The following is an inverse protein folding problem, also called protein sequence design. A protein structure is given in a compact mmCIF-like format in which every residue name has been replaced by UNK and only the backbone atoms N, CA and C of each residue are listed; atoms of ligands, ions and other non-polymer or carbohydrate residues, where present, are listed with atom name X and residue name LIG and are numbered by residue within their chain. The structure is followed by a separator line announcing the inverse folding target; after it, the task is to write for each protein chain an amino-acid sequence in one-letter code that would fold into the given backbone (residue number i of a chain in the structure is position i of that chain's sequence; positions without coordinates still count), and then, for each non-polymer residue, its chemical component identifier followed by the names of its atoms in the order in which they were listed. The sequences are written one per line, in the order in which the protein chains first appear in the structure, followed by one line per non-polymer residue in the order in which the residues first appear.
data_IF_043201732957
#
_entry.id   IF_043201732957
#
_cell.length_a   1.000
_cell.length_b   1.000
_cell.length_c   1.000
_cell.angle_alpha   90.00
_cell.angle_beta   90.00
_cell.angle_gamma   90.00
#
_symmetry.space_group_name_H-M   'P 1'
#
loop_
_entity.id
_entity.type
_entity.pdbx_description
1 polymer ?
#
# COMPACT_ATOMS: atom_id res chain seq x y z
N UNK A 1 32.29 38.55 -46.28
CA UNK A 1 33.16 39.63 -46.64
C UNK A 1 34.34 38.79 -46.94
N UNK A 2 35.25 39.18 -48.08
CA UNK A 2 36.26 38.94 -48.28
C UNK A 2 37.68 39.64 -47.63
N UNK A 3 38.47 39.28 -46.39
CA UNK A 3 39.28 40.40 -45.68
C UNK A 3 40.35 41.08 -46.92
N UNK A 4 39.96 41.97 -47.24
CA UNK A 4 41.12 42.54 -48.57
C UNK A 4 42.06 43.57 -47.26
N UNK A 5 43.38 43.46 -48.17
CA UNK A 5 44.75 44.01 -47.32
C UNK A 5 44.73 45.55 -47.67
N UNK A 6 44.89 46.08 -46.65
CA UNK A 6 45.48 47.77 -47.80
C UNK A 6 47.08 47.39 -48.21
N UNK A 7 47.17 47.91 -49.28
CA UNK A 7 48.58 47.83 -49.88
C UNK A 7 49.14 49.28 -49.62
N UNK A 8 50.60 48.75 -49.50
CA UNK A 8 51.47 49.94 -49.11
C UNK A 8 52.83 49.81 -49.70
N UNK A 9 53.49 50.32 -50.98
CA UNK A 9 54.02 49.94 -51.77
C UNK A 9 54.36 47.94 -51.82
N UNK A 10 55.36 46.99 -51.55
CA UNK A 10 55.26 45.89 -51.23
C UNK A 10 54.76 44.68 -50.16
N UNK A 11 54.09 45.45 -49.00
CA UNK A 11 53.93 44.98 -47.78
C UNK A 11 51.96 45.33 -48.10
N UNK A 12 51.37 44.29 -47.69
CA UNK A 12 50.03 43.99 -47.02
C UNK A 12 49.54 44.17 -45.88
N UNK A 13 49.42 44.99 -45.48
CA UNK A 13 48.47 45.58 -44.30
C UNK A 13 47.11 44.80 -44.18
N UNK A 14 46.82 44.76 -42.91
CA UNK A 14 45.03 44.65 -42.59
C UNK A 14 45.26 45.43 -41.48
N UNK A 15 43.69 46.00 -40.92
CA UNK A 15 43.18 46.60 -39.95
C UNK A 15 43.41 45.57 -39.03
N UNK A 16 43.48 46.01 -37.97
CA UNK A 16 42.71 45.18 -36.87
C UNK A 16 41.87 44.58 -36.45
N UNK A 17 40.87 45.40 -37.09
CA UNK A 17 39.54 45.05 -37.33
C UNK A 17 39.85 44.16 -38.06
N UNK A 18 40.04 44.04 -39.38
CA UNK A 18 39.76 43.15 -40.88
C UNK A 18 40.86 42.17 -39.96
N UNK A 19 41.77 42.08 -39.61
CA UNK A 19 42.83 40.83 -38.99
C UNK A 19 42.04 39.52 -38.13
N UNK A 20 41.30 40.44 -37.55
CA UNK A 20 40.24 39.68 -36.00
C UNK A 20 39.20 39.46 -37.31
N UNK A 21 38.85 39.98 -38.08
CA UNK A 21 37.45 39.50 -38.68
C UNK A 21 38.15 37.94 -39.57
N UNK A 22 39.34 38.00 -40.02
CA UNK A 22 39.64 36.84 -40.55
C UNK A 22 39.86 35.96 -39.92
N UNK A 23 40.54 35.78 -38.90
CA UNK A 23 40.70 34.64 -37.29
C UNK A 23 39.68 34.37 -37.03
N UNK A 24 38.76 35.03 -36.94
CA UNK A 24 36.99 35.01 -36.68
C UNK A 24 36.20 34.13 -37.47
N UNK A 25 36.42 34.51 -39.13
CA UNK A 25 36.06 33.10 -40.11
C UNK A 25 37.11 31.92 -40.49
N UNK A 26 38.23 31.98 -39.97
CA UNK A 26 39.12 30.69 -39.79
C UNK A 26 38.86 29.88 -38.50
N UNK A 27 38.21 30.64 -37.58
CA UNK A 27 37.77 29.75 -35.99
C UNK A 27 36.65 29.09 -36.78
N UNK A 28 35.42 29.49 -37.41
CA UNK A 28 34.05 28.90 -37.47
C UNK A 28 34.30 27.80 -38.31
N UNK A 29 35.10 27.41 -38.72
CA UNK A 29 36.02 26.40 -39.66
C UNK A 29 36.42 24.85 -38.70
N UNK A 30 36.68 25.50 -37.26
CA UNK A 30 36.71 24.27 -36.42
C UNK A 30 35.42 23.58 -35.84
N UNK A 31 35.55 22.65 -36.05
CA UNK A 31 34.39 21.92 -35.24
C UNK A 31 33.94 21.91 -33.65
N UNK A 32 32.61 21.94 -33.77
CA UNK A 32 32.51 21.67 -31.67
C UNK A 32 33.40 20.70 -30.99
N UNK A 33 34.15 20.97 -30.03
CA UNK A 33 34.93 20.23 -29.52
C UNK A 33 34.50 19.89 -28.19
N UNK A 34 34.93 18.92 -27.07
CA UNK A 34 34.62 19.05 -25.49
C UNK A 34 36.09 19.57 -25.37
N UNK A 35 36.03 20.08 -24.33
CA UNK A 35 37.38 20.82 -23.35
C UNK A 35 36.67 20.20 -22.13
N UNK A 36 37.84 20.13 -21.29
CA UNK A 36 37.98 19.66 -19.91
C UNK A 36 38.77 21.15 -19.22
N UNK A 37 38.08 21.43 -18.09
CA UNK A 37 38.40 22.01 -17.21
C UNK A 37 37.64 22.40 -15.93
N UNK A 38 38.40 23.12 -14.99
CA UNK A 38 37.94 23.83 -13.85
C UNK A 38 37.22 24.96 -14.09
N UNK A 39 35.94 25.34 -13.69
CA UNK A 39 35.36 26.89 -13.35
C UNK A 39 35.76 27.66 -12.54
N UNK A 40 35.88 28.50 -12.96
CA UNK A 40 36.36 29.98 -12.11
C UNK A 40 35.69 31.12 -12.69
N UNK A 41 35.79 31.74 -12.06
CA UNK A 41 35.32 33.23 -12.10
C UNK A 41 34.21 33.15 -12.99
N UNK A 42 32.95 32.27 -12.49
CA UNK A 42 31.30 32.35 -12.73
C UNK A 42 30.58 33.77 -12.61
N UNK A 43 30.05 34.06 -13.68
CA UNK A 43 29.41 35.18 -13.85
C UNK A 43 28.02 35.15 -14.05
N UNK A 44 27.20 35.45 -12.88
CA UNK A 44 25.82 34.84 -13.42
C UNK A 44 25.23 36.20 -12.95
N UNK A 45 25.02 37.43 -13.63
CA UNK A 45 24.35 38.40 -13.27
C UNK A 45 22.98 38.53 -13.93
N UNK A 46 22.07 38.88 -12.67
CA UNK A 46 20.56 39.23 -13.37
C UNK A 46 20.65 40.22 -14.12
N UNK A 47 20.00 40.06 -15.06
CA UNK A 47 19.63 40.77 -16.39
C UNK A 47 20.82 40.86 -17.29
N UNK A 48 21.69 39.91 -17.41
CA UNK A 48 22.41 39.28 -18.47
C UNK A 48 21.50 38.22 -19.27
N UNK A 49 22.11 38.40 -20.34
CA UNK A 49 21.46 37.39 -21.58
C UNK A 49 22.71 35.80 -21.84
N UNK A 50 23.59 36.08 -21.28
CA UNK A 50 24.96 35.62 -21.22
C UNK A 50 25.67 35.34 -19.77
N UNK A 51 25.59 33.87 -19.66
CA UNK A 51 26.30 33.19 -18.76
C UNK A 51 28.16 32.96 -18.75
N UNK A 52 28.87 33.70 -18.57
CA UNK A 52 30.48 34.31 -18.88
C UNK A 52 30.74 32.99 -17.37
N UNK A 53 31.89 31.98 -17.85
CA UNK A 53 32.79 31.55 -16.84
C UNK A 53 34.48 31.24 -17.38
N UNK A 54 35.54 30.79 -16.81
CA UNK A 54 36.82 30.68 -17.19
C UNK A 54 37.01 28.90 -16.84
N UNK A 55 37.51 28.30 -17.81
CA UNK A 55 37.39 27.39 -17.80
C UNK A 55 39.23 27.11 -17.35
N UNK A 56 39.85 26.64 -16.37
CA UNK A 56 41.44 26.75 -15.98
C UNK A 56 41.79 24.95 -15.68
N UNK A 57 42.32 24.56 -16.69
CA UNK A 57 43.09 23.66 -16.80
C UNK A 57 44.01 23.38 -15.18
N UNK A 58 43.50 22.13 -14.35
CA UNK A 58 44.60 21.73 -13.12
C UNK A 58 45.63 22.15 -12.88
N UNK A 59 45.94 21.19 -14.31
CA UNK A 59 47.47 20.69 -13.82
C UNK A 59 48.73 22.22 -14.48
N UNK A 60 48.44 23.09 -15.45
CA UNK A 60 48.97 23.68 -16.08
C UNK A 60 48.53 25.10 -16.17
N UNK A 61 47.46 25.59 -15.44
CA UNK A 61 47.14 26.75 -15.07
C UNK A 61 46.30 27.48 -15.96
N UNK A 62 46.25 26.78 -17.64
CA UNK A 62 45.99 27.61 -18.72
C UNK A 62 44.81 27.90 -18.62
N UNK A 63 44.04 29.27 -18.91
CA UNK A 63 42.46 29.74 -18.74
C UNK A 63 42.04 30.08 -20.33
N UNK A 64 40.76 29.36 -20.60
CA UNK A 64 39.97 29.67 -21.70
C UNK A 64 38.59 30.27 -20.86
N UNK A 65 38.17 31.42 -21.70
CA UNK A 65 37.37 31.93 -21.53
C UNK A 65 36.03 31.18 -21.81
N UNK A 66 35.03 31.31 -21.34
CA UNK A 66 33.82 30.83 -22.30
C UNK A 66 32.50 31.62 -21.85
N UNK A 67 31.61 31.36 -23.05
CA UNK A 67 30.18 31.66 -22.41
C UNK A 67 29.35 31.08 -23.10
N UNK A 68 27.87 31.33 -22.42
CA UNK A 68 27.06 30.48 -22.96
C UNK A 68 25.40 31.11 -22.72
N UNK A 69 24.38 30.96 -23.21
CA UNK A 69 23.41 31.65 -23.11
C UNK A 69 22.61 31.63 -22.27
N UNK A 70 22.20 32.44 -21.18
CA UNK A 70 21.66 31.70 -19.96
C UNK A 70 20.49 30.87 -20.08
N UNK A 71 19.16 31.22 -20.98
CA UNK A 71 18.30 30.15 -21.77
C UNK A 71 19.41 28.99 -21.33
N UNK A 72 19.55 28.56 -22.52
CA UNK A 72 20.71 27.20 -22.55
C UNK A 72 21.04 26.60 -21.64
N UNK A 73 22.39 27.91 -19.92
CA UNK A 73 22.82 27.40 -19.10
C UNK A 73 21.45 27.17 -18.19
N UNK A 74 20.54 27.46 -17.84
CA UNK A 74 19.31 27.26 -16.70
C UNK A 74 18.32 26.04 -16.96
N UNK A 75 18.65 25.51 -18.53
CA UNK A 75 17.78 25.00 -19.54
C UNK A 75 18.65 23.22 -18.48
N UNK A 76 19.71 23.71 -18.31
CA UNK A 76 20.74 22.52 -17.78
C UNK A 76 20.52 21.87 -16.24
N UNK A 77 20.06 22.95 -15.67
CA UNK A 77 20.11 22.54 -14.19
C UNK A 77 21.08 22.37 -13.56
N UNK A 78 22.08 22.77 -14.01
CA UNK A 78 23.36 22.59 -12.92
C UNK A 78 23.45 23.23 -12.41
N UNK A 79 23.54 23.02 -10.88
CA UNK A 79 24.42 23.94 -10.00
C UNK A 79 25.97 24.69 -9.77
N UNK A 80 26.34 24.68 -10.88
CA UNK A 80 27.83 24.89 -10.78
C UNK A 80 28.26 26.08 -10.17
N UNK A 81 29.45 25.43 -9.39
CA UNK A 81 30.22 26.38 -8.65
C UNK A 81 31.56 26.70 -8.91
N UNK A 82 32.43 27.61 -8.62
CA UNK A 82 34.03 27.82 -8.65
C UNK A 82 34.73 26.66 -8.03
N UNK A 83 35.48 26.21 -8.63
CA UNK A 83 36.28 24.95 -8.54
C UNK A 83 35.71 23.86 -8.64
N UNK A 84 35.07 23.54 -9.36
CA UNK A 84 34.03 22.23 -10.11
C UNK A 84 34.29 21.94 -11.56
N UNK A 85 35.17 20.62 -11.72
CA UNK A 85 35.86 20.14 -12.78
C UNK A 85 34.20 19.58 -13.79
N UNK A 86 34.48 19.95 -15.00
CA UNK A 86 33.82 20.10 -16.08
C UNK A 86 33.91 20.20 -17.35
N UNK A 87 33.60 19.35 -18.27
CA UNK A 87 33.59 19.06 -19.68
C UNK A 87 32.32 19.96 -20.09
N UNK A 88 32.98 20.55 -21.31
CA UNK A 88 32.15 21.78 -21.73
C UNK A 88 32.25 21.63 -23.20
N UNK A 89 31.21 21.28 -23.61
CA UNK A 89 31.13 21.10 -25.79
C UNK A 89 30.82 22.07 -26.04
N UNK A 90 31.61 23.08 -27.00
CA UNK A 90 31.40 24.11 -27.58
C UNK A 90 32.78 24.34 -28.90
N UNK A 91 32.30 25.38 -29.42
CA UNK A 91 32.87 26.14 -30.24
C UNK A 91 33.43 27.09 -30.41
N UNK A 92 34.74 27.06 -30.74
CA UNK A 92 35.92 28.46 -30.40
C UNK A 92 35.47 29.65 -31.45
N UNK A 93 35.12 30.82 -30.78
CA UNK A 93 34.84 31.84 -31.10
C UNK A 93 35.91 33.04 -31.20
N UNK A 94 36.22 34.03 -31.93
CA UNK A 94 37.00 35.19 -31.57
C UNK A 94 35.71 36.48 -31.05
N UNK A 95 35.81 36.65 -30.17
CA UNK A 95 35.16 38.55 -30.26
C UNK A 95 35.98 39.30 -31.09
N UNK A 96 35.17 39.67 -32.09
CA UNK A 96 36.11 40.46 -33.12
C UNK A 96 36.44 41.62 -32.29
N UNK A 97 35.51 42.30 -31.67
CA UNK A 97 35.91 43.76 -31.49
C UNK A 97 36.69 43.82 -30.23
N UNK A 98 37.20 43.14 -29.74
CA UNK A 98 38.25 42.87 -28.34
C UNK A 98 39.62 42.18 -28.96
N UNK A 99 39.22 41.04 -29.87
CA UNK A 99 40.53 40.39 -30.45
C UNK A 99 40.44 38.93 -29.15
N UNK A 100 39.37 38.70 -28.28
CA UNK A 100 39.75 37.76 -27.07
C UNK A 100 39.17 36.47 -28.03
N UNK A 101 39.71 35.35 -28.00
CA UNK A 101 39.45 33.88 -27.93
C UNK A 101 38.99 33.37 -26.95
N UNK A 102 37.28 32.92 -27.25
CA UNK A 102 36.44 31.96 -25.90
C UNK A 102 35.99 30.93 -26.69
N UNK A 103 35.48 30.55 -25.76
CA UNK A 103 34.67 29.04 -26.09
C UNK A 103 33.21 29.55 -26.15
N UNK A 104 32.11 29.30 -27.14
CA UNK A 104 31.09 29.25 -27.19
C UNK A 104 30.49 28.09 -26.66
N UNK A 105 30.14 27.68 -25.89
CA UNK A 105 29.69 26.73 -24.59
C UNK A 105 27.80 26.31 -25.35
N UNK A 106 27.84 25.13 -25.45
CA UNK A 106 26.79 24.73 -26.18
C UNK A 106 25.84 23.65 -25.34
N UNK A 107 26.67 22.89 -24.50
CA UNK A 107 26.64 22.19 -23.22
C UNK A 107 27.53 22.23 -22.01
N UNK A 108 26.84 21.48 -20.58
CA UNK A 108 28.13 21.12 -20.05
C UNK A 108 27.45 20.24 -19.54
N UNK A 109 29.09 19.18 -18.99
CA UNK A 109 28.68 17.88 -18.03
C UNK A 109 29.92 18.18 -17.21
N UNK A 110 28.79 17.55 -15.91
CA UNK A 110 30.36 17.44 -14.75
C UNK A 110 31.02 16.20 -15.57
N UNK A 111 32.35 16.60 -14.87
CA UNK A 111 33.71 15.60 -15.15
C UNK A 111 33.09 13.97 -14.46
N UNK A 112 33.72 12.75 -14.92
CA UNK A 112 33.38 11.98 -14.67
C UNK A 112 31.51 11.38 -14.35
N UNK A 113 31.06 12.52 -14.57
CA UNK A 113 29.52 11.78 -14.85
C UNK A 113 29.39 10.43 -15.21
N UNK A 114 29.68 10.13 -16.65
CA UNK A 114 29.54 9.26 -17.45
C UNK A 114 29.88 7.67 -16.84
N UNK A 115 31.74 7.83 -16.35
CA UNK A 115 32.35 6.60 -15.35
C UNK A 115 31.32 6.48 -14.13
N UNK A 116 30.83 7.43 -13.35
CA UNK A 116 30.07 7.04 -12.27
C UNK A 116 29.05 6.32 -12.59
N UNK A 117 28.03 6.63 -13.76
CA UNK A 117 26.59 5.93 -13.92
C UNK A 117 27.02 4.73 -14.46
N UNK A 118 28.21 4.38 -15.55
CA UNK A 118 28.87 3.43 -15.82
C UNK A 118 28.86 2.12 -14.46
N UNK A 119 29.72 3.06 -13.56
CA UNK A 119 29.99 2.00 -12.49
C UNK A 119 28.44 1.92 -11.43
N UNK A 120 27.49 2.85 -11.62
CA UNK A 120 26.25 2.40 -10.87
C UNK A 120 25.60 1.36 -11.47
N UNK A 121 25.80 1.39 -12.57
CA UNK A 121 25.08 0.30 -13.53
C UNK A 121 25.30 -0.99 -13.54
N UNK A 122 27.12 -1.20 -13.36
CA UNK A 122 27.77 -2.19 -13.29
C UNK A 122 27.32 -2.87 -11.64
N UNK A 123 27.26 -1.88 -10.84
CA UNK A 123 26.99 -2.27 -9.40
C UNK A 123 25.84 -2.94 -9.49
N UNK A 124 24.55 -2.17 -9.83
CA UNK A 124 23.19 -2.76 -10.07
C UNK A 124 23.45 -4.20 -10.34
N UNK A 125 24.04 -4.37 -11.48
CA UNK A 125 23.87 -5.30 -11.94
C UNK A 125 24.24 -6.56 -10.77
N UNK A 126 25.42 -6.21 -10.58
CA UNK A 126 26.49 -7.40 -9.52
C UNK A 126 25.13 -7.50 -8.16
N UNK A 127 24.64 -6.46 -7.75
CA UNK A 127 23.72 -6.86 -6.41
C UNK A 127 22.56 -7.17 -6.79
N UNK A 128 21.88 -7.04 -8.41
CA UNK A 128 20.31 -8.04 -8.74
C UNK A 128 20.86 -9.31 -8.90
N UNK A 129 22.04 -9.88 -9.47
CA UNK A 129 22.80 -11.10 -9.17
C UNK A 129 22.92 -11.70 -7.87
N UNK A 130 22.96 -11.02 -7.45
CA UNK A 130 23.59 -11.15 -5.67
C UNK A 130 21.70 -11.59 -5.02
N UNK A 131 20.88 -11.11 -5.40
CA UNK A 131 19.36 -11.24 -5.38
C UNK A 131 18.84 -10.04 -3.78
N UNK A 132 19.82 -9.03 -4.23
CA UNK A 132 19.84 -8.37 -2.76
C UNK A 132 18.22 -7.57 -3.17
N UNK A 133 17.78 -7.50 -4.22
CA UNK A 133 16.63 -6.52 -4.76
C UNK A 133 15.48 -7.95 -4.71
N UNK A 134 15.25 -8.59 -5.02
CA UNK A 134 14.47 -9.91 -4.34
C UNK A 134 13.20 -9.49 -3.85
N UNK A 135 12.01 -9.31 -4.75
CA UNK A 135 11.03 -9.37 -3.66
C UNK A 135 10.66 -10.54 -2.75
N UNK A 136 11.01 -11.50 -2.81
CA UNK A 136 10.81 -12.96 -1.86
C UNK A 136 11.76 -12.05 -0.70
N UNK A 137 12.53 -11.03 -0.50
CA UNK A 137 13.29 -10.39 0.82
C UNK A 137 12.45 -9.48 1.26
N UNK A 138 11.77 -9.03 0.41
CA UNK A 138 11.32 -7.77 1.49
C UNK A 138 9.78 -7.88 2.68
N UNK A 139 10.28 -7.61 3.68
CA UNK A 139 9.81 -7.90 4.59
C UNK A 139 7.92 -6.86 4.58
N UNK A 140 7.13 -7.29 4.86
CA UNK A 140 5.81 -6.39 5.51
C UNK A 140 6.37 -5.73 6.56
N UNK A 141 5.97 -4.20 6.66
CA UNK A 141 6.02 -3.41 7.31
C UNK A 141 4.43 -4.34 9.22
N UNK A 142 5.35 -3.60 9.89
CA UNK A 142 4.72 -3.95 11.14
C UNK A 142 2.81 -2.65 11.18
N UNK A 143 2.32 -3.77 11.32
CA UNK A 143 0.57 -2.72 11.33
C UNK A 143 0.34 -1.63 12.46
N UNK A 144 0.99 -2.04 13.45
CA UNK A 144 1.04 -1.32 14.66
C UNK A 144 2.87 -0.86 15.23
N UNK A 145 3.73 -0.11 14.90
CA UNK A 145 5.07 -0.03 15.15
C UNK A 145 4.65 0.58 16.46
N UNK A 146 5.64 0.14 17.74
CA UNK A 146 5.48 0.90 18.70
C UNK A 146 6.83 1.84 18.99
N UNK A 147 7.71 1.74 18.31
CA UNK A 147 8.85 2.11 18.11
C UNK A 147 9.46 2.18 16.36
N UNK A 148 9.60 3.28 16.15
CA UNK A 148 10.47 3.87 14.60
C UNK A 148 11.54 4.35 14.94
N UNK A 149 12.51 3.74 14.04
CA UNK A 149 13.76 4.23 14.12
C UNK A 149 13.65 5.10 12.75
N UNK A 150 14.24 6.51 13.02
CA UNK A 150 14.69 7.57 11.95
C UNK A 150 15.96 8.14 11.59
N UNK A 151 16.68 7.65 10.94
CA UNK A 151 17.67 7.50 10.04
C UNK A 151 18.10 8.87 9.13
N UNK A 152 18.29 10.12 9.57
CA UNK A 152 18.55 11.18 8.37
C UNK A 152 19.76 12.10 8.79
N UNK A 153 19.80 13.27 7.82
CA UNK A 153 20.88 14.57 7.59
C UNK A 153 20.50 15.15 9.15
N UNK A 154 21.30 15.89 9.32
CA UNK A 154 21.07 17.19 10.43
C UNK A 154 20.08 18.04 9.53
N UNK A 155 19.74 17.76 8.31
CA UNK A 155 18.40 18.73 7.64
C UNK A 155 17.37 18.94 8.24
N UNK A 156 16.74 19.71 9.40
CA UNK A 156 15.85 19.98 9.66
C UNK A 156 14.38 19.61 8.73
N UNK A 157 14.30 19.87 7.80
CA UNK A 157 12.99 19.99 7.25
C UNK A 157 12.74 18.44 6.52
N UNK A 158 13.92 17.08 6.40
CA UNK A 158 13.08 15.95 6.23
C UNK A 158 13.12 15.47 7.26
N UNK A 159 13.54 15.54 8.84
CA UNK A 159 13.27 15.17 10.17
C UNK A 159 12.05 15.68 10.66
N UNK A 160 11.82 16.79 10.21
CA UNK A 160 10.64 17.90 10.88
C UNK A 160 9.25 16.82 10.10
N UNK A 161 9.19 16.72 8.51
CA UNK A 161 8.56 16.31 7.59
C UNK A 161 8.38 14.21 8.16
N UNK A 162 8.88 13.76 8.62
CA UNK A 162 9.02 12.64 9.01
C UNK A 162 8.08 12.53 10.31
N UNK A 163 8.69 13.11 11.02
CA UNK A 163 8.19 13.24 12.59
C UNK A 163 6.60 13.89 12.89
N UNK A 164 5.97 14.99 11.90
CA UNK A 164 4.99 15.65 11.77
C UNK A 164 3.99 14.92 11.38
N UNK A 165 4.38 14.12 10.23
CA UNK A 165 3.42 13.09 9.29
C UNK A 165 3.27 11.79 10.06
N UNK A 166 4.00 11.30 11.10
CA UNK A 166 4.09 9.75 12.14
C UNK A 166 3.18 10.82 13.40
N UNK A 167 3.55 12.12 14.09
CA UNK A 167 2.76 12.34 14.93
C UNK A 167 1.53 12.47 14.81
N UNK A 168 0.77 13.49 13.69
CA UNK A 168 -0.66 14.04 12.62
C UNK A 168 -0.82 12.33 13.05
N UNK A 169 -0.61 11.23 12.23
CA UNK A 169 -2.05 10.42 11.74
C UNK A 169 -1.39 9.21 13.00
N UNK A 170 -0.34 9.20 13.83
CA UNK A 170 -0.30 8.02 14.87
C UNK A 170 0.69 8.74 16.29
N UNK A 171 -0.19 9.36 16.91
CA UNK A 171 0.60 10.03 17.77
C UNK A 171 1.23 9.04 19.22
N UNK A 172 0.71 7.91 18.86
CA UNK A 172 1.43 7.27 19.99
C UNK A 172 2.37 6.35 19.95
N UNK A 173 3.27 6.75 18.56
CA UNK A 173 4.23 6.32 17.92
C UNK A 173 5.87 6.77 18.53
N UNK A 174 6.71 6.09 19.14
CA UNK A 174 7.95 6.43 19.52
C UNK A 174 8.74 7.03 18.69
N UNK A 175 9.55 7.87 18.44
CA UNK A 175 10.20 7.90 17.15
C UNK A 175 11.98 8.05 18.15
N UNK A 176 13.00 7.30 17.56
CA UNK A 176 13.98 7.08 17.72
C UNK A 176 15.01 7.60 16.70
N UNK A 177 15.52 9.13 17.23
CA UNK A 177 16.30 9.51 15.68
C UNK A 177 17.91 9.25 15.91
N UNK A 178 18.82 8.69 15.13
CA UNK A 178 19.83 8.92 14.59
C UNK A 178 20.14 9.73 13.39
N UNK A 179 20.92 10.84 13.72
CA UNK A 179 21.46 12.18 12.95
C UNK A 179 22.76 12.26 12.74
N UNK A 180 22.81 11.78 11.47
CA UNK A 180 24.11 11.16 10.39
C UNK A 180 24.02 11.78 9.05
N UNK A 181 25.34 11.63 8.78
CA UNK A 181 26.21 12.15 7.48
C UNK A 181 24.98 11.92 6.52
N UNK A 182 24.78 12.51 5.77
CA UNK A 182 24.06 12.21 4.10
C UNK A 182 24.70 12.76 2.78
N UNK A 183 25.65 13.47 2.49
CA UNK A 183 26.21 13.78 1.95
C UNK A 183 27.89 13.92 2.16
N UNK A 184 28.21 13.57 0.73
CA UNK A 184 29.92 13.37 1.15
C UNK A 184 30.51 12.24 1.21
N UNK A 185 32.12 12.19 0.83
CA UNK A 185 32.67 10.64 0.90
C UNK A 185 32.72 9.51 1.97
N UNK A 186 32.08 9.84 3.72
CA UNK A 186 31.98 9.46 4.63
C UNK A 186 30.58 8.96 5.38
N UNK A 187 29.76 9.49 4.40
CA UNK A 187 27.89 9.47 4.05
C UNK A 187 27.93 8.23 4.38
N UNK A 188 28.36 7.25 3.43
CA UNK A 188 27.41 5.73 3.20
C UNK A 188 28.28 5.43 4.52
N UNK A 189 29.45 5.27 4.83
CA UNK A 189 29.87 4.26 6.79
C UNK A 189 29.08 4.89 7.61
N UNK A 190 28.49 6.66 7.58
CA UNK A 190 28.22 7.17 8.79
C UNK A 190 26.58 6.41 8.66
N UNK A 191 25.91 6.35 7.75
CA UNK A 191 24.43 5.96 7.17
C UNK A 191 24.71 4.08 7.97
N UNK A 192 25.40 3.58 7.80
CA UNK A 192 26.08 2.08 7.99
C UNK A 192 25.99 2.06 9.61
N UNK A 193 26.68 2.93 10.26
CA UNK A 193 26.39 3.05 11.64
C UNK A 193 25.64 2.99 12.38
N UNK A 194 24.75 4.36 12.13
CA UNK A 194 24.11 4.93 12.52
C UNK A 194 22.52 4.04 12.15
N UNK A 195 22.26 2.79 11.21
CA UNK A 195 21.28 2.14 10.82
C UNK A 195 21.47 1.01 11.73
N UNK A 196 23.17 0.58 11.62
CA UNK A 196 23.55 -1.08 12.71
C UNK A 196 23.02 0.07 14.25
N UNK A 197 23.07 0.94 14.77
CA UNK A 197 23.13 1.41 16.33
C UNK A 197 21.50 1.20 16.17
N UNK A 198 20.36 2.25 15.32
CA UNK A 198 19.23 2.15 15.90
C UNK A 198 18.34 0.74 15.56
N UNK A 199 19.21 0.21 14.73
CA UNK A 199 18.54 -1.58 14.37
C UNK A 199 18.94 -2.54 16.09
N UNK A 200 19.66 -1.92 16.70
CA UNK A 200 20.12 -2.47 17.89
C UNK A 200 19.38 -1.79 18.86
N UNK A 201 19.12 -1.32 19.07
CA UNK A 201 17.85 -0.45 19.77
C UNK A 201 16.40 -0.78 20.38
N UNK A 202 16.16 -1.06 21.11
CA UNK A 202 15.25 -2.01 22.06
C UNK A 202 13.51 -1.79 21.26
N UNK A 203 12.80 -2.72 20.89
CA UNK A 203 12.11 -2.55 20.44
C UNK A 203 11.56 -1.54 19.44
N UNK A 204 12.63 -1.35 18.32
CA UNK A 204 12.59 -0.77 17.17
C UNK A 204 11.61 -1.42 16.22
N UNK A 205 10.76 -1.54 15.60
CA UNK A 205 9.69 -2.44 14.60
C UNK A 205 10.16 -1.88 12.78
N UNK A 206 10.26 -0.81 12.76
CA UNK A 206 10.49 -0.21 11.16
C UNK A 206 11.63 0.81 11.68
N UNK A 207 12.46 0.91 10.25
CA UNK A 207 13.63 1.96 10.17
C UNK A 207 12.82 2.97 9.10
N UNK A 208 12.84 3.84 9.35
CA UNK A 208 12.63 5.09 8.25
C UNK A 208 14.60 5.29 7.71
N UNK A 209 15.06 5.30 6.76
CA UNK A 209 16.04 5.95 6.07
C UNK A 209 15.91 7.24 5.32
N UNK A 210 15.71 8.99 5.28
CA UNK A 210 15.17 9.51 5.21
C UNK A 210 16.15 11.08 4.51
N UNK A 211 15.80 11.48 3.40
CA UNK A 211 17.05 12.62 3.10
C UNK A 211 16.16 13.70 2.42
N UNK A 212 16.21 14.94 2.74
CA UNK A 212 16.21 15.93 2.04
C UNK A 212 16.11 16.11 1.12
N UNK A 213 16.21 17.42 0.13
CA UNK A 213 15.69 17.50 -1.33
C UNK A 213 17.59 17.91 -1.76
N UNK A 214 17.85 17.85 -3.00
CA UNK A 214 19.24 18.23 -3.04
C UNK A 214 20.05 17.63 -4.53
N UNK A 215 20.82 17.46 -5.30
CA UNK A 215 21.45 17.53 -6.44
C UNK A 215 22.05 16.00 -6.57
N UNK A 216 22.01 15.66 -7.50
CA UNK A 216 22.20 14.18 -8.10
C UNK A 216 23.50 13.34 -7.33
N UNK A 217 24.43 14.24 -6.74
CA UNK A 217 25.28 14.33 -6.41
C UNK A 217 25.54 13.51 -4.90
N UNK A 218 24.22 13.89 -4.57
CA UNK A 218 24.21 14.19 -2.83
C UNK A 218 23.89 12.67 -2.84
N UNK A 219 23.19 12.06 -3.91
CA UNK A 219 22.53 10.93 -4.08
C UNK A 219 23.43 10.04 -4.27
N UNK A 220 24.74 9.76 -4.39
CA UNK A 220 25.96 9.12 -4.81
C UNK A 220 26.30 7.82 -3.42
N UNK A 221 25.68 8.81 -1.82
CA UNK A 221 26.36 7.74 -1.00
C UNK A 221 25.29 6.90 -0.83
N UNK A 222 24.18 6.97 -1.27
CA UNK A 222 22.75 6.03 -1.00
C UNK A 222 23.12 4.67 -1.99
N UNK A 223 24.29 4.99 -2.74
CA UNK A 223 23.86 4.05 -4.05
C UNK A 223 25.75 3.44 -4.00
N UNK A 224 26.35 3.16 -2.66
CA UNK A 224 27.52 2.49 -2.20
C UNK A 224 27.47 1.75 -1.65
N UNK A 225 27.65 0.41 -2.47
CA UNK A 225 27.53 -1.53 -1.90
C UNK A 225 27.48 -1.09 -0.84
N UNK A 226 28.26 -0.74 -0.11
CA UNK A 226 28.39 -0.95 1.60
C UNK A 226 26.72 -0.68 2.50
N UNK A 227 26.19 0.46 1.98
CA UNK A 227 25.03 0.88 2.68
C UNK A 227 24.21 -0.04 2.07
N UNK A 228 23.92 -0.44 0.46
CA UNK A 228 22.81 -0.80 -0.03
C UNK A 228 22.71 -2.55 1.16
N UNK A 229 23.78 -3.45 0.96
CA UNK A 229 24.34 -4.55 1.86
C UNK A 229 23.71 -4.18 3.18
N UNK A 230 23.86 -3.17 4.45
CA UNK A 230 23.56 -2.79 5.67
C UNK A 230 22.14 -2.75 5.20
N UNK A 231 21.28 -2.21 4.33
CA UNK A 231 19.52 -1.76 4.12
C UNK A 231 19.40 -3.15 3.99
N UNK A 232 19.80 -4.28 3.29
CA UNK A 232 19.66 -5.83 3.08
C UNK A 232 19.48 -6.27 4.04
N UNK A 233 20.44 -6.26 4.78
CA UNK A 233 21.15 -7.65 5.93
C UNK A 233 20.24 -7.13 7.13
N UNK A 234 19.88 -5.37 7.56
CA UNK A 234 18.86 -4.60 8.62
C UNK A 234 17.73 -5.96 8.84
N UNK A 235 18.07 -6.26 10.29
CA UNK A 235 17.19 -7.23 11.13
C UNK A 235 15.39 -6.75 11.01
N UNK A 236 15.65 -5.32 11.02
CA UNK A 236 14.92 -4.44 10.78
C UNK A 236 13.82 -4.28 9.67
N UNK A 237 12.50 -4.39 9.46
CA UNK A 237 12.03 -3.67 8.15
C UNK A 237 12.61 -2.06 7.92
N UNK A 238 12.82 -1.87 6.63
CA UNK A 238 13.32 -0.31 6.26
C UNK A 238 12.86 0.26 4.94
N UNK A 239 12.25 1.31 5.65
CA UNK A 239 11.58 2.00 4.40
C UNK A 239 12.61 3.19 4.29
N UNK A 240 12.91 3.65 2.70
CA UNK A 240 13.78 4.54 2.32
C UNK A 240 12.99 5.83 1.62
N UNK A 241 12.92 6.94 1.90
CA UNK A 241 12.35 8.41 1.35
C UNK A 241 13.89 8.96 1.31
N UNK A 242 14.80 8.45 -0.05
CA UNK A 242 15.99 9.27 -0.37
C UNK A 242 15.56 9.78 -1.68
N UNK A 243 15.31 9.12 -2.59
CA UNK A 243 15.34 9.34 -4.27
C UNK A 243 13.50 10.19 -4.89
N UNK A 244 13.97 10.83 -5.64
CA UNK A 244 12.72 11.58 -6.11
C UNK A 244 12.25 10.03 -7.30
N UNK A 245 11.16 10.21 -8.34
CA UNK A 245 10.38 9.72 -9.08
C UNK A 245 11.83 9.31 -9.79
N UNK A 246 12.76 10.49 -10.65
CA UNK A 246 13.44 10.33 -11.52
C UNK A 246 14.96 9.58 -11.24
N UNK A 247 14.93 9.60 -10.01
CA UNK A 247 16.56 9.38 -9.10
C UNK A 247 16.43 8.29 -8.30
N UNK A 248 16.24 7.23 -8.78
CA UNK A 248 16.49 5.70 -7.83
C UNK A 248 17.77 5.74 -6.93
N UNK A 249 18.02 5.75 -5.88
CA UNK A 249 19.40 5.51 -5.75
C UNK A 249 19.34 3.70 -5.44
N UNK A 250 20.56 3.18 -5.10
CA UNK A 250 20.35 1.40 -5.32
C UNK A 250 19.86 0.92 -3.59
N UNK A 251 19.79 1.98 -2.91
CA UNK A 251 19.39 1.79 -1.32
C UNK A 251 17.62 1.40 -1.37
N UNK A 252 17.48 1.83 -2.33
CA UNK A 252 15.98 2.25 -2.16
C UNK A 252 15.56 0.80 -3.06
N UNK A 253 16.24 0.40 -3.66
CA UNK A 253 15.99 -0.76 -4.64
C UNK A 253 16.27 -1.92 -3.56
N UNK A 254 16.96 -1.95 -2.87
CA UNK A 254 17.10 -3.38 -1.15
C UNK A 254 16.64 -2.80 -0.06
N UNK A 255 15.61 -2.19 -0.24
CA UNK A 255 14.70 -1.56 1.06
C UNK A 255 13.23 -2.42 0.79
N UNK A 256 12.65 -2.62 2.11
CA UNK A 256 11.58 -3.16 2.20
C UNK A 256 10.40 -2.99 1.59
N UNK A 257 10.31 -1.56 1.83
CA UNK A 257 9.34 -0.56 0.90
C UNK A 257 10.29 0.85 1.09
N UNK A 258 9.55 1.31 -0.53
CA UNK A 258 10.90 2.54 -1.15
C UNK A 258 9.28 3.51 -0.44
N UNK A 259 9.49 5.02 -0.37
CA UNK A 259 8.52 6.19 -0.19
C UNK A 259 8.82 7.25 -0.85
N UNK A 260 8.24 8.03 -1.79
CA UNK A 260 8.75 9.44 -2.43
C UNK A 260 9.18 10.51 -1.88
N UNK A 261 8.90 10.63 -1.31
CA UNK A 261 8.98 11.76 0.01
C UNK A 261 9.14 11.06 1.64
N UNK A 262 9.82 11.96 1.98
CA UNK A 262 10.24 12.12 3.69
C UNK A 262 8.45 11.87 4.67
N UNK A 263 7.46 13.01 4.32
CA UNK A 263 6.32 13.15 4.36
C UNK A 263 5.97 11.30 3.96
N UNK A 264 5.54 11.01 3.31
CA UNK A 264 4.87 9.77 2.91
C UNK A 264 5.61 8.50 3.08
N UNK A 265 6.88 8.53 3.48
CA UNK A 265 7.20 7.44 4.78
C UNK A 265 6.76 7.33 6.23
N UNK A 266 6.59 8.67 6.77
CA UNK A 266 5.93 8.89 8.15
C UNK A 266 4.70 8.20 7.65
N UNK A 267 4.14 8.71 6.70
CA UNK A 267 2.78 8.04 6.54
C UNK A 267 2.58 6.52 6.52
N UNK A 268 3.44 6.29 5.72
CA UNK A 268 3.39 4.44 5.25
C UNK A 268 3.82 3.68 6.56
N UNK A 269 4.71 4.18 7.31
CA UNK A 269 4.99 3.19 8.89
C UNK A 269 3.82 3.28 9.53
N UNK A 270 3.17 3.93 9.99
CA UNK A 270 2.51 4.30 10.57
C UNK A 270 0.80 4.09 10.02
N UNK A 271 -0.08 3.36 10.89
CA UNK A 271 -1.93 3.25 10.58
C UNK A 271 -2.15 4.83 10.87
N UNK A 272 -3.56 4.91 10.50
CA UNK A 272 -4.32 6.19 10.54
C UNK A 272 -5.29 5.81 12.04
N UNK A 273 -4.91 6.76 12.97
CA UNK A 273 -5.68 6.37 14.16
C UNK A 273 -7.44 6.49 13.89
N UNK A 274 -7.69 7.49 13.73
CA UNK A 274 -8.75 7.79 13.72
C UNK A 274 -9.59 6.35 12.54
N UNK A 275 -8.99 6.04 11.72
CA UNK A 275 -9.85 4.70 10.82
C UNK A 275 -9.49 3.54 12.03
N UNK A 276 -8.62 3.18 12.90
CA UNK A 276 -8.49 2.40 13.59
C UNK A 276 -9.64 2.47 14.99
N UNK A 277 -9.46 3.54 15.46
CA UNK A 277 -10.46 3.64 16.03
C UNK A 277 -11.96 3.38 15.95
N UNK A 278 -12.32 4.22 14.73
CA UNK A 278 -13.45 3.93 13.82
C UNK A 278 -13.94 2.29 13.56
N UNK A 279 -12.80 1.88 12.96
CA UNK A 279 -12.85 -0.01 12.71
C UNK A 279 -13.03 -0.55 13.96
N UNK A 280 -12.40 -0.45 15.27
CA UNK A 280 -12.43 -0.64 16.80
C UNK A 280 -14.21 -0.86 17.04
N UNK A 281 -15.02 0.50 16.96
CA UNK A 281 -15.87 1.16 17.15
C UNK A 281 -17.22 0.25 16.33
N UNK A 282 -17.36 0.02 15.03
CA UNK A 282 -17.64 -0.66 13.78
C UNK A 282 -17.71 -2.08 14.39
N UNK A 283 -16.90 -2.56 15.02
CA UNK A 283 -16.04 -4.40 15.09
C UNK A 283 -16.80 -4.42 16.72
N UNK A 284 -16.82 -3.51 17.66
CA UNK A 284 -17.77 -3.39 18.92
C UNK A 284 -19.03 -3.45 18.75
N UNK A 285 -19.52 -2.50 17.88
CA UNK A 285 -21.23 -2.74 17.63
C UNK A 285 -21.93 -3.72 17.03
N UNK A 286 -20.99 -4.37 16.10
CA UNK A 286 -21.09 -5.54 15.24
C UNK A 286 -21.36 -6.50 16.40
N UNK A 287 -20.72 -7.04 17.64
CA UNK A 287 -20.61 -7.66 18.34
C UNK A 287 -21.99 -7.41 19.01
N UNK A 288 -22.07 -6.51 19.50
CA UNK A 288 -23.14 -6.20 20.59
C UNK A 288 -24.78 -6.48 19.78
N UNK A 289 -24.82 -5.80 18.51
CA UNK A 289 -25.75 -6.33 17.96
C UNK A 289 -25.89 -7.95 17.63
N UNK A 290 -24.31 -8.75 17.30
CA UNK A 290 -24.57 -10.20 16.84
C UNK A 290 -25.27 -10.45 18.49
N UNK A 291 -24.64 -10.33 19.38
CA UNK A 291 -25.49 -11.05 20.91
C UNK A 291 -26.59 -10.79 20.91
N UNK A 292 -27.46 -9.39 20.73
CA UNK A 292 -28.67 -9.25 20.95
C UNK A 292 -29.41 -9.67 20.22
N UNK A 293 -29.04 -10.53 18.91
CA UNK A 293 -29.45 -11.50 18.09
C UNK A 293 -29.93 -12.58 18.70
N UNK A 294 -28.55 -12.93 19.05
CA UNK A 294 -28.83 -14.23 19.79
C UNK A 294 -29.41 -14.65 20.70
N UNK A 295 -29.54 -13.72 21.69
CA UNK A 295 -30.45 -13.75 22.68
C UNK A 295 -31.84 -13.47 22.92
N UNK A 296 -31.73 -12.60 21.63
CA UNK A 296 -33.52 -12.52 21.18
C UNK A 296 -34.41 -13.57 20.92
N UNK A 297 -33.10 -14.27 20.13
CA UNK A 297 -33.67 -15.41 19.35
C UNK A 297 -33.34 -16.97 20.63
N UNK A 298 -32.90 -16.79 21.31
CA UNK A 298 -32.91 -18.04 22.38
C UNK A 298 -34.54 -17.05 23.48
N UNK A 299 -34.19 -15.95 23.95
CA UNK A 299 -35.81 -15.54 24.56
C UNK A 299 -36.79 -16.13 23.68
N UNK A 300 -37.10 -15.83 22.39
CA UNK A 300 -38.14 -16.03 21.61
C UNK A 300 -38.39 -17.78 21.37
N UNK A 301 -37.22 -18.67 21.48
CA UNK A 301 -37.36 -20.08 21.43
C UNK A 301 -37.70 -20.29 22.95
N UNK A 302 -37.52 -19.97 24.18
CA UNK A 302 -37.79 -20.57 25.47
C UNK A 302 -39.18 -19.87 25.67
N UNK A 303 -39.85 -18.81 24.97
CA UNK A 303 -41.17 -18.24 25.16
C UNK A 303 -41.94 -18.88 24.56
N UNK A 304 -41.63 -19.79 23.35
CA UNK A 304 -42.27 -21.11 22.26
C UNK A 304 -42.38 -22.04 23.26
N UNK A 305 -41.06 -22.47 23.84
CA UNK A 305 -41.79 -23.65 24.35
C UNK A 305 -42.31 -23.89 25.45
N UNK A 306 -42.32 -22.65 26.26
CA UNK A 306 -43.10 -22.61 27.59
C UNK A 306 -44.37 -22.71 27.51
N UNK A 307 -44.76 -21.34 26.27
CA UNK A 307 -45.94 -21.58 25.55
C UNK A 307 -46.81 -23.26 25.31
N UNK A 308 -45.74 -23.53 24.55
CA UNK A 308 -46.53 -25.15 24.16
C UNK A 308 -46.26 -26.10 25.62
N UNK A 309 -45.17 -25.99 26.69
CA UNK A 309 -45.61 -26.85 27.65
C UNK A 309 -46.68 -26.57 28.46
N UNK A 310 -47.44 -25.14 28.32
CA UNK A 310 -48.30 -24.91 29.22
C UNK A 310 -49.89 -24.96 28.63
N UNK A 311 -49.90 -25.26 27.12
CA UNK A 311 -50.98 -25.76 26.64
C UNK A 311 -50.91 -27.62 26.64
N UNK A 312 -50.01 -27.99 26.55
CA UNK A 312 -49.72 -29.32 26.09
C UNK A 312 -50.80 -30.28 27.19
N UNK A 313 -50.63 -29.69 28.92
CA UNK A 313 -51.69 -30.18 29.40
C UNK A 313 -53.25 -30.53 28.98
N UNK A 314 -53.48 -29.73 28.74
CA UNK A 314 -55.21 -29.21 28.04
C UNK A 314 -55.30 -29.78 26.98
N UNK A 315 -54.35 -30.00 25.68
CA UNK A 315 -54.79 -30.93 25.09
C UNK A 315 -54.72 -32.24 24.84
N UNK A 316 -54.15 -32.50 26.06
CA UNK A 316 -54.08 -33.94 26.57
C UNK A 316 -54.84 -34.27 27.18
N UNK A 317 -55.55 -33.68 28.21
CA UNK A 317 -56.56 -33.56 28.80
C UNK A 317 -57.99 -33.92 27.57
N UNK A 318 -58.18 -33.31 26.75
CA UNK A 318 -59.35 -33.14 25.34
C UNK A 318 -59.15 -34.02 24.60
N UNK A 319 -57.95 -34.91 24.01
CA UNK A 319 -58.04 -35.95 23.24
C UNK A 319 -58.12 -37.30 24.40
N UNK A 320 -57.86 -37.23 25.69
CA UNK A 320 -58.07 -38.08 26.68
C UNK A 320 -59.74 -38.19 26.63
N UNK A 321 -60.63 -37.05 26.98
CA UNK A 321 -61.88 -36.94 27.13
C UNK A 321 -62.59 -37.22 25.57
N UNK A 322 -62.14 -36.83 24.38
CA UNK A 322 -62.63 -37.18 23.33
C UNK A 322 -62.82 -38.72 22.98
N UNK A 323 -61.45 -39.82 23.14
CA UNK A 323 -60.83 -40.85 22.62
C UNK A 323 -62.30 -41.17 23.93
N UNK A 324 -62.20 -41.17 25.66
CA UNK A 324 -63.21 -41.97 26.20
C UNK A 324 -64.89 -41.94 25.49
N UNK A 325 -65.07 -40.49 25.14
CA UNK A 325 -66.48 -40.19 24.88
C UNK A 325 -66.90 -41.47 23.23
N UNK A 326 -65.71 -41.29 22.81
CA UNK A 326 -65.56 -42.14 21.90
C UNK A 326 -66.28 -43.70 21.86
N UNK A 327 -65.26 -44.11 22.90
CA UNK A 327 -65.14 -45.64 23.29
C UNK A 327 -66.64 -45.29 24.45
N UNK A 328 -66.95 -44.48 25.00
CA UNK A 328 -68.85 -45.24 25.65
C UNK A 328 -69.66 -44.71 24.58
N UNK A 329 -69.69 -44.03 23.54
CA UNK A 329 -70.75 -44.16 22.34
C UNK A 329 -70.66 -45.18 21.63
N UNK A 330 -69.15 -46.40 21.62
CA UNK A 330 -69.23 -47.22 21.09
C UNK A 330 -69.97 -48.70 22.06
N UNK A 331 -69.47 -48.21 23.09
CA UNK A 331 -70.18 -49.39 23.77
C UNK A 331 -71.39 -49.35 23.74
N UNK A 332 -71.97 -47.85 24.16
CA UNK A 332 -74.02 -48.11 24.10
C UNK A 332 -74.49 -48.37 22.59
N UNK A 333 -73.53 -48.14 21.59
CA UNK A 333 -74.06 -48.62 20.34
C UNK A 333 -74.33 -50.27 20.47
N UNK A 334 -73.28 -50.75 20.95
CA UNK A 334 -72.65 -52.46 20.80
C UNK A 334 -73.79 -52.98 22.04
N UNK A 335 -74.28 -52.03 22.66
CA UNK A 335 -75.28 -52.59 24.23
C UNK A 335 -76.33 -52.86 23.63
N UNK A 336 -76.81 -54.36 23.96
CA UNK A 336 -78.03 -55.29 23.65
C UNK A 336 -79.11 -54.33 24.20
N UNK A 337 -79.02 -53.94 25.28
CA UNK A 337 -80.11 -53.12 26.47
C UNK A 337 -80.38 -52.02 25.69
N UNK A 338 -79.66 -51.21 24.63
CA UNK A 338 -79.78 -49.81 23.70
C UNK A 338 -80.78 -50.43 22.47
N UNK A 339 -80.47 -51.73 22.13
CA UNK A 339 -80.85 -51.98 21.10
C UNK A 339 -82.23 -52.10 21.25
N UNK A 340 -82.39 -53.27 22.39
CA UNK A 340 -84.09 -53.14 22.88
C UNK A 340 -84.81 -51.62 23.61
N UNK A 341 -83.84 -50.66 24.14
CA UNK A 341 -84.54 -49.63 24.29
C UNK A 341 -85.32 -48.88 23.03
N UNK A 342 -84.51 -48.82 21.45
CA UNK A 342 -84.74 -48.63 20.26
C UNK A 342 -85.98 -49.51 19.80
N UNK A 343 -86.53 -49.99 20.27
CA UNK A 343 -87.76 -50.99 19.98
C UNK A 343 -87.79 -52.35 19.67
N UNK A 344 -86.45 -52.85 19.33
CA UNK A 344 -86.20 -53.82 18.79
C UNK A 344 -86.08 -54.95 20.04
N UNK A 345 -86.19 -56.54 19.57
CA UNK A 345 -86.83 -57.44 20.35
C UNK A 345 -85.47 -58.67 20.35
N UNK A 346 -85.38 -59.07 21.02
CA UNK A 346 -84.47 -60.27 21.17
C UNK A 346 -85.03 -61.64 21.25
N UNK A 347 -84.99 -62.26 20.37
CA UNK A 347 -85.91 -63.62 20.03
C UNK A 347 -84.64 -64.84 20.43
N UNK A 348 -85.31 -65.42 21.04
CA UNK A 348 -84.64 -66.85 21.56
C UNK A 348 -85.60 -68.22 21.70
N UNK A 349 -85.01 -69.11 21.37
CA UNK A 349 -85.68 -70.29 21.34
C UNK A 349 -84.41 -71.06 22.07
N UNK A 350 -84.81 -71.99 22.79
CA UNK A 350 -84.69 -72.98 23.87
C UNK A 350 -83.01 -72.41 24.58
N UNK A 351 -83.16 -71.24 25.01
CA UNK A 351 -81.85 -70.35 25.23
C UNK A 351 -80.78 -69.48 24.15
N UNK A 352 -80.78 -70.36 23.22
CA UNK A 352 -80.14 -69.38 21.94
C UNK A 352 -80.77 -68.43 21.27
N UNK A 353 -79.65 -67.55 20.73
CA UNK A 353 -80.55 -66.01 20.03
C UNK A 353 -81.25 -67.08 18.53
N UNK A 354 -82.20 -66.23 18.75
CA UNK A 354 -82.37 -66.56 16.93
C UNK A 354 -82.13 -65.14 15.99
N UNK A 355 -81.11 -65.77 14.86
CA UNK A 355 -81.02 -64.89 14.19
C UNK A 355 -81.14 -64.88 12.58
N UNK A 356 -81.77 -65.82 12.06
CA UNK A 356 -82.53 -66.17 11.39
C UNK A 356 -83.43 -67.17 11.18
N UNK A 357 -85.29 -66.44 10.23
CA UNK A 357 -86.50 -67.32 10.20
C UNK A 357 -86.31 -68.57 9.70
N UNK A 358 -85.31 -68.88 9.43
CA UNK A 358 -84.66 -70.50 8.83
C UNK A 358 -84.52 -71.04 10.72
N UNK A 359 -83.80 -70.55 11.21
CA UNK A 359 -83.82 -70.93 12.96
C UNK A 359 -84.68 -71.43 13.64
N UNK A 360 -86.47 -71.19 13.32
CA UNK A 360 -87.63 -72.03 14.03
C UNK A 360 -88.73 -72.20 12.64
N UNK A 361 -89.12 -73.14 13.42
CA UNK A 361 -90.67 -73.76 12.46
C UNK A 361 -91.97 -73.26 13.36
N UNK A 362 -92.96 -73.25 12.37
CA UNK A 362 -94.39 -73.32 12.96
C UNK A 362 -94.55 -73.94 13.69
N UNK A 363 -94.63 -73.52 14.80
CA UNK A 363 -95.16 -74.37 16.28
C UNK A 363 -94.22 -74.03 16.84
N UNK A 364 -92.93 -73.69 17.17
CA UNK A 364 -91.75 -72.94 18.45
C UNK A 364 -92.54 -72.32 18.97
N UNK A 365 -92.59 -72.60 20.22
CA UNK A 365 -92.02 -71.63 21.39
C UNK A 365 -90.54 -70.72 21.42
N UNK A 366 -91.05 -69.48 21.41
CA UNK A 366 -90.07 -68.62 21.17
C UNK A 366 -90.13 -67.40 22.80
N UNK A 367 -89.01 -66.90 23.36
CA UNK A 367 -88.47 -66.34 24.28
C UNK A 367 -88.66 -64.70 23.55
N UNK A 368 -89.63 -63.60 23.41
CA UNK A 368 -88.92 -62.50 23.17
C UNK A 368 -88.75 -61.81 23.97
N UNK A 369 -87.56 -60.87 24.11
CA UNK A 369 -87.08 -60.25 25.15
C UNK A 369 -87.31 -58.53 25.09
N UNK A 370 -88.13 -57.69 25.14
CA UNK A 370 -87.97 -56.34 25.06
C UNK A 370 -87.47 -55.63 26.20
N UNK A 371 -87.28 -54.18 26.00
CA UNK A 371 -86.84 -53.05 27.04
C UNK A 371 -87.63 -53.73 28.38
N UNK A 372 -88.58 -53.60 28.36
CA UNK A 372 -89.68 -53.69 29.82
C UNK A 372 -89.59 -55.15 30.35
N UNK A 373 -89.74 -56.16 29.75
CA UNK A 373 -89.69 -57.86 30.36
C UNK A 373 -89.74 -58.50 28.90
N UNK A 374 -90.30 -59.87 29.20
CA UNK A 374 -89.90 -61.18 28.27
C UNK A 374 -91.21 -61.73 28.46
N UNK A 375 -91.72 -62.15 26.92
CA UNK A 375 -93.19 -62.84 26.96
C UNK A 375 -92.91 -63.98 26.19
N UNK A 376 -93.72 -65.04 26.08
CA UNK A 376 -93.29 -66.24 24.96
C UNK A 376 -94.27 -65.85 23.98
N UNK A 377 -93.69 -65.94 22.77
CA UNK A 377 -94.66 -66.17 21.71
C UNK A 377 -94.64 -67.66 20.82
N UNK A 378 -95.36 -67.52 19.77
CA UNK A 378 -95.89 -69.17 19.29
C UNK A 378 -95.21 -68.87 17.54
N UNK A 379 -94.57 -69.32 17.00
CA UNK A 379 -94.30 -68.80 15.36
C UNK A 379 -95.55 -69.63 14.90
N UNK A 380 -96.22 -68.77 14.16
CA UNK A 380 -97.37 -68.79 13.33
C UNK A 380 -96.49 -69.72 11.73
#
# INVERSE_FOLDING_TARGET
MKVEPLVYGDRKVFTVAAFNQGVAQWLQRLPTIWVEGEVTELRRQAGWQTVFFTLKDPETGACLSAAMPRGQFDALRLDLVNGERVHVYGRPELWPQKGELRLRALSIERFGLGEHLAALERLKAKLAAGGLFAESRKRPLPRLPRRIGLVTGNDAAAKRDVLTAIQTRFPPAQVVVAETLVQGRRAAAAMVEALAAVAAERDVDVIVLARGGGGFEDLLPFSEERLVRAVAACPVPVVTAVGHEQDTPLCDLAADRRASTPTAAGRLVVPDLDELLAGLTRSRDALARGARRVLERHAQRLAREHERLRRAPALLVERRRAALAQAAGRLRALSPRATLDRGYAIVRRGGELVRSTAAVTTGDTVAVELADGRFGARVE
#
